data_IF_955443756851
#
_entry.id   IF_955443756851
#
_cell.length_a   1.000
_cell.length_b   1.000
_cell.length_c   1.000
_cell.angle_alpha   90.00
_cell.angle_beta   90.00
_cell.angle_gamma   90.00
#
_symmetry.space_group_name_H-M   'P 1'
#
loop_
_entity.id
_entity.type
_entity.pdbx_description
1 polymer ?
#
# COMPACT_ATOMS: atom_id res chain seq x y z
N UNK A 1 22.25 -2.78 -7.41
CA UNK A 1 21.94 -2.97 -6.02
C UNK A 1 21.44 -1.54 -5.36
N UNK A 2 21.72 -0.03 -6.09
CA UNK A 2 20.83 1.05 -5.79
C UNK A 2 19.41 1.26 -5.47
N UNK A 3 18.79 0.34 -6.60
CA UNK A 3 17.55 0.25 -6.95
C UNK A 3 16.94 -0.71 -5.79
N UNK A 4 16.83 -1.47 -5.12
CA UNK A 4 16.91 -2.33 -4.24
C UNK A 4 16.90 -1.57 -3.08
N UNK A 5 17.64 -0.70 -2.64
CA UNK A 5 18.14 -0.28 -1.00
C UNK A 5 17.03 1.18 -1.43
N UNK A 6 16.31 1.41 -2.72
CA UNK A 6 15.47 2.43 -2.53
C UNK A 6 14.10 1.65 -2.06
N UNK A 7 13.98 0.52 -2.94
CA UNK A 7 12.54 -0.27 -2.35
C UNK A 7 12.37 -0.20 -1.18
N UNK A 8 13.31 -0.83 -0.27
CA UNK A 8 13.96 -1.24 0.70
C UNK A 8 13.23 0.40 1.86
N UNK A 9 14.08 1.27 1.20
CA UNK A 9 14.13 2.74 2.51
C UNK A 9 12.27 2.92 1.99
N UNK A 10 11.86 3.36 0.68
CA UNK A 10 10.79 3.47 0.28
C UNK A 10 9.57 2.78 1.77
N UNK A 11 9.66 1.35 1.33
CA UNK A 11 9.30 0.43 2.23
C UNK A 11 8.86 1.14 3.72
N UNK A 12 10.06 1.28 4.28
CA UNK A 12 10.46 1.87 5.88
C UNK A 12 9.98 3.43 6.19
N UNK A 13 10.15 3.84 5.05
CA UNK A 13 9.02 5.47 4.61
C UNK A 13 7.85 5.34 4.74
N UNK A 14 7.41 4.28 4.16
CA UNK A 14 5.30 4.08 4.37
C UNK A 14 5.38 4.03 5.57
N UNK A 15 5.80 2.69 6.27
CA UNK A 15 5.92 2.34 7.65
C UNK A 15 5.54 3.16 8.95
N UNK A 16 7.08 4.45 8.57
CA UNK A 16 6.87 5.75 9.67
C UNK A 16 5.76 6.42 9.24
N UNK A 17 5.34 7.10 8.18
CA UNK A 17 4.60 7.74 7.72
C UNK A 17 2.88 7.59 8.52
N UNK A 18 2.72 5.64 7.74
CA UNK A 18 1.66 5.25 8.58
C UNK A 18 1.33 5.51 9.95
N UNK A 19 2.26 4.81 10.97
CA UNK A 19 2.92 4.67 12.19
C UNK A 19 2.26 6.34 12.97
N UNK A 20 2.98 7.03 12.44
CA UNK A 20 3.04 8.82 12.95
C UNK A 20 1.84 9.04 12.93
N UNK A 21 1.11 9.35 11.56
CA UNK A 21 -0.03 9.51 11.07
C UNK A 21 -1.38 9.01 12.12
N UNK A 22 -1.19 7.74 12.73
CA UNK A 22 -2.08 7.19 13.24
C UNK A 22 -1.89 7.23 14.47
N UNK A 23 -0.70 7.25 15.19
CA UNK A 23 -0.57 8.33 16.70
C UNK A 23 -0.83 9.58 16.70
N UNK A 24 -1.02 10.32 15.37
CA UNK A 24 -1.41 12.16 15.26
C UNK A 24 -2.79 11.91 15.31
N UNK A 25 -3.35 11.05 14.66
CA UNK A 25 -4.76 11.22 14.26
C UNK A 25 -5.69 10.64 15.49
N UNK A 26 -5.42 10.39 16.37
CA UNK A 26 -5.78 9.54 17.20
C UNK A 26 -7.10 8.85 17.12
N UNK A 27 -7.23 8.14 15.96
CA UNK A 27 -8.44 8.02 14.45
C UNK A 27 -7.59 6.46 14.56
N UNK A 28 -7.52 5.56 15.61
CA UNK A 28 -7.48 4.42 15.73
C UNK A 28 -9.13 3.50 15.55
N UNK A 29 -9.54 3.41 14.08
CA UNK A 29 -10.71 2.71 14.30
C UNK A 29 -11.13 1.26 14.07
N UNK A 30 -10.08 0.50 14.29
CA UNK A 30 -10.19 -0.75 13.72
C UNK A 30 -9.39 -1.77 14.91
N UNK A 31 -9.65 -2.88 15.47
CA UNK A 31 -9.22 -3.31 16.47
C UNK A 31 -8.94 -4.72 15.50
N UNK A 32 -7.93 -5.03 15.52
CA UNK A 32 -7.39 -6.38 14.13
C UNK A 32 -7.87 -7.67 15.62
N UNK A 33 -9.19 -8.35 15.09
CA UNK A 33 -9.46 -9.20 15.94
C UNK A 33 -8.74 -10.88 15.22
N UNK A 34 -8.52 -10.88 13.99
CA UNK A 34 -7.80 -11.74 13.27
C UNK A 34 -6.54 -12.41 13.93
N UNK A 35 -6.33 -13.32 14.65
CA UNK A 35 -4.65 -13.49 14.57
C UNK A 35 -3.70 -13.63 13.80
N UNK A 36 -3.97 -13.73 12.53
CA UNK A 36 -2.99 -14.41 11.34
C UNK A 36 -2.98 -12.64 11.08
N UNK A 37 -3.58 -12.11 10.77
CA UNK A 37 -3.36 -10.46 10.14
C UNK A 37 -2.67 -9.90 11.27
N UNK A 38 -2.80 -10.09 12.91
CA UNK A 38 -2.39 -9.07 13.55
C UNK A 38 -0.70 -9.56 13.41
N UNK A 39 -0.12 -10.89 13.64
CA UNK A 39 0.70 -11.53 13.43
C UNK A 39 1.37 -10.66 11.89
N UNK A 40 0.68 -11.06 11.02
CA UNK A 40 0.90 -11.14 9.34
C UNK A 40 1.76 -9.03 9.53
N UNK A 41 0.57 -8.70 9.81
CA UNK A 41 1.26 -6.74 9.96
C UNK A 41 1.79 -6.35 11.49
N UNK A 42 1.96 -7.32 11.96
CA UNK A 42 2.70 -6.64 13.14
C UNK A 42 3.53 -5.68 13.69
N UNK A 43 4.32 -5.47 12.47
CA UNK A 43 5.03 -3.93 12.52
C UNK A 43 4.21 -2.71 12.20
N UNK A 44 3.27 -2.98 11.93
CA UNK A 44 2.43 -1.88 10.97
C UNK A 44 1.36 -1.51 12.08
N UNK A 45 1.08 -2.06 12.99
CA UNK A 45 -0.11 -1.84 13.80
C UNK A 45 0.24 -1.48 15.44
N UNK A 46 -0.25 -0.72 15.84
CA UNK A 46 0.01 -0.28 17.47
C UNK A 46 -0.52 -0.37 18.30
N UNK A 47 -0.55 -1.72 19.10
CA UNK A 47 -1.57 -1.99 19.99
C UNK A 47 -2.68 -2.78 19.38
N UNK A 48 -2.52 -3.42 18.78
CA UNK A 48 -3.84 -3.99 18.19
C UNK A 48 -4.91 -3.05 17.16
N UNK A 49 -4.79 -2.09 17.30
CA UNK A 49 -5.59 -1.21 16.10
C UNK A 49 -4.63 -0.51 15.12
N UNK A 50 -5.56 -0.34 13.76
CA UNK A 50 -5.32 0.52 12.73
C UNK A 50 -5.90 1.04 11.93
N UNK A 51 -5.95 1.56 11.14
CA UNK A 51 -6.80 2.51 10.33
C UNK A 51 -6.90 1.68 8.81
N UNK A 52 -8.28 1.94 8.32
CA UNK A 52 -8.31 1.24 6.96
C UNK A 52 -7.17 1.27 6.02
N UNK A 53 -7.28 2.62 5.76
CA UNK A 53 -5.94 2.99 4.90
C UNK A 53 -4.54 2.20 5.81
N UNK A 54 -4.05 2.37 6.63
CA UNK A 54 -3.26 1.95 7.28
C UNK A 54 -3.21 -0.09 7.59
N UNK A 55 -3.94 -0.28 7.54
CA UNK A 55 -4.25 -1.67 7.23
C UNK A 55 -4.14 -2.12 5.72
N UNK A 56 -4.65 -1.47 4.34
CA UNK A 56 -4.48 -1.68 3.17
C UNK A 56 -2.89 -1.45 2.87
N UNK A 57 -2.23 -0.39 3.49
CA UNK A 57 -0.90 -0.31 3.02
C UNK A 57 -0.17 -1.03 3.85
N UNK A 58 -0.33 -1.74 5.11
CA UNK A 58 0.07 -2.61 5.77
C UNK A 58 0.45 -3.71 5.10
N UNK A 59 -0.54 -4.45 4.57
CA UNK A 59 -1.01 -5.45 3.86
C UNK A 59 -0.44 -5.26 2.89
N UNK A 60 -0.24 -4.31 1.73
CA UNK A 60 0.07 -4.52 0.64
C UNK A 60 1.47 -4.17 0.91
N UNK A 61 2.62 -3.80 1.29
CA UNK A 61 3.62 -3.27 1.62
C UNK A 61 4.33 -4.97 2.00
N UNK A 62 3.99 -5.49 3.13
CA UNK A 62 4.25 -6.84 3.64
C UNK A 62 3.92 -7.68 1.91
N UNK A 63 3.02 -7.71 1.32
CA UNK A 63 2.99 -8.38 0.05
C UNK A 63 4.42 -8.30 -0.42
N UNK A 64 4.34 -6.88 -1.17
CA UNK A 64 5.12 -6.84 -1.82
C UNK A 64 6.60 -7.18 -1.78
N UNK A 65 7.29 -7.02 -0.18
CA UNK A 65 8.08 -7.66 0.03
C UNK A 65 8.79 -8.68 0.23
N UNK A 66 7.58 -9.20 0.42
CA UNK A 66 7.61 -10.72 0.48
C UNK A 66 7.51 -11.33 -1.14
N UNK A 67 6.81 -11.01 -1.92
CA UNK A 67 7.17 -11.59 -3.38
C UNK A 67 8.01 -10.92 -4.16
N UNK A 68 8.40 -9.69 -4.01
CA UNK A 68 10.25 -9.49 -4.41
C UNK A 68 11.23 -9.84 -3.88
N UNK A 69 10.99 -10.25 -2.54
CA UNK A 69 12.19 -11.68 -2.17
C UNK A 69 12.36 -12.60 -2.62
N UNK A 70 10.83 -13.21 -2.41
CA UNK A 70 11.35 -14.40 -3.14
C UNK A 70 11.91 -14.60 -4.49
N UNK A 71 11.15 -13.22 -5.28
CA UNK A 71 11.80 -13.28 -7.25
C UNK A 71 13.17 -12.94 -7.17
N UNK A 72 13.52 -12.72 -5.76
CA UNK A 72 14.96 -12.33 -5.73
C UNK A 72 15.67 -13.29 -5.37
N UNK A 73 14.65 -14.23 -5.02
CA UNK A 73 16.08 -15.48 -4.37
C UNK A 73 15.90 -17.03 -5.00
N UNK A 74 14.54 -16.73 -6.44
CA UNK A 74 14.27 -17.81 -6.51
C UNK A 74 14.04 -17.36 -8.40
N UNK A 75 14.27 -16.06 -8.92
CA UNK A 75 14.10 -15.88 -10.64
C UNK A 75 15.57 -15.35 -10.88
N UNK A 76 15.38 -15.71 -12.20
CA UNK A 76 16.89 -15.05 -13.07
C UNK A 76 16.27 -13.36 -13.42
N UNK A 77 15.51 -12.87 -12.92
CA UNK A 77 15.26 -11.51 -13.34
C UNK A 77 16.62 -10.40 -12.56
N UNK A 78 17.01 -9.56 -13.24
CA UNK A 78 18.06 -8.36 -13.56
C UNK A 78 17.25 -7.66 -11.66
N UNK A 79 18.50 -7.58 -10.81
CA UNK A 79 18.46 -7.06 -9.51
C UNK A 79 17.98 -4.97 -9.70
N UNK A 80 18.07 -5.09 -11.13
CA UNK A 80 17.54 -3.33 -11.21
C UNK A 80 16.23 -3.34 -11.42
N UNK A 81 15.35 -4.60 -12.26
CA UNK A 81 14.35 -4.68 -12.67
C UNK A 81 13.65 -5.02 -11.64
N UNK A 82 14.13 -5.88 -10.64
CA UNK A 82 13.40 -6.09 -9.51
C UNK A 82 13.54 -5.19 -8.06
N UNK A 83 14.33 -3.99 -8.57
CA UNK A 83 14.31 -2.89 -7.38
C UNK A 83 12.93 -1.68 -8.18
N UNK A 84 13.06 -1.81 -9.23
CA UNK A 84 11.62 -0.98 -10.21
C UNK A 84 10.25 -1.58 -10.14
N UNK A 85 10.13 -3.05 -10.12
CA UNK A 85 8.88 -3.45 -9.41
C UNK A 85 8.87 -3.31 -8.14
N UNK A 86 9.90 -3.03 -7.14
CA UNK A 86 9.18 -2.93 -6.11
C UNK A 86 9.41 -1.39 -5.67
N UNK A 87 9.82 -0.74 -6.43
CA UNK A 87 9.33 0.83 -6.53
C UNK A 87 7.51 1.09 -6.70
N UNK A 88 7.65 0.22 -8.02
CA UNK A 88 6.54 0.62 -8.90
C UNK A 88 5.33 -0.24 -7.88
N UNK A 89 5.27 -1.42 -7.10
CA UNK A 89 4.27 -1.78 -6.21
C UNK A 89 4.01 -1.54 -5.06
N UNK A 90 4.69 -0.76 -4.58
CA UNK A 90 4.78 0.44 -3.53
C UNK A 90 3.81 1.54 -3.89
N UNK A 91 3.95 1.95 -4.74
CA UNK A 91 3.17 3.04 -5.13
C UNK A 91 1.86 2.73 -5.39
N UNK A 92 1.38 1.73 -6.03
CA UNK A 92 0.65 1.11 -6.48
C UNK A 92 -0.29 0.77 -5.35
N UNK A 93 0.47 0.29 -3.98
CA UNK A 93 0.07 0.36 -2.67
C UNK A 93 -0.65 1.55 -2.20
N UNK A 94 0.30 2.53 -2.06
CA UNK A 94 -0.34 3.59 -1.74
C UNK A 94 -1.29 4.16 -2.82
N UNK A 95 -1.54 4.15 -3.68
CA UNK A 95 -2.53 4.64 -4.68
C UNK A 95 -3.92 4.03 -4.15
N UNK A 96 -3.99 2.42 -4.26
CA UNK A 96 -4.86 1.87 -4.03
C UNK A 96 -5.18 1.97 -2.54
N UNK A 97 -4.40 2.29 -1.48
CA UNK A 97 -5.26 2.32 0.09
C UNK A 97 -5.28 3.97 -0.10
N UNK A 98 -4.73 4.54 -0.65
CA UNK A 98 -5.41 6.36 -0.76
C UNK A 98 -6.51 6.27 -1.08
N UNK A 99 -6.38 6.01 -2.70
CA UNK A 99 -8.16 5.68 -2.98
C UNK A 99 -9.05 5.03 -1.68
N UNK A 100 -8.68 4.38 -1.52
CA UNK A 100 -9.90 3.58 -0.23
C UNK A 100 -10.08 4.26 0.29
N UNK A 101 -9.33 5.31 1.08
CA UNK A 101 -9.38 6.05 2.40
C UNK A 101 -9.61 7.49 2.16
N UNK A 102 -10.60 7.71 0.56
CA UNK A 102 -11.11 8.91 0.26
C UNK A 102 -12.46 8.35 -0.24
N UNK A 103 -12.57 7.31 -0.50
CA UNK A 103 -13.90 6.89 -0.57
C UNK A 103 -14.46 6.01 1.28
N UNK A 104 -13.42 6.04 2.01
CA UNK A 104 -13.75 5.99 3.49
C UNK A 104 -14.61 7.85 3.71
N UNK A 105 -13.87 8.42 3.63
CA UNK A 105 -14.20 9.88 4.06
C UNK A 105 -15.65 10.44 3.02
N UNK A 106 -15.31 10.01 1.68
CA UNK A 106 -16.72 10.22 1.13
C UNK A 106 -18.08 9.85 1.55
N UNK A 107 -18.05 8.35 2.13
CA UNK A 107 -19.32 7.95 2.89
C UNK A 107 -19.54 8.40 4.23
N UNK A 108 -18.42 9.16 4.88
CA UNK A 108 -18.78 9.81 6.06
C UNK A 108 -19.18 11.46 5.80
N UNK A 109 -19.42 11.94 4.57
CA UNK A 109 -19.93 13.06 4.37
C UNK A 109 -21.61 13.30 3.96
N UNK A 110 -22.15 13.80 4.40
CA UNK A 110 -23.15 14.42 4.70
C UNK A 110 -23.58 15.22 3.42
N UNK A 111 -22.80 15.84 2.48
CA UNK A 111 -22.90 16.76 1.53
C UNK A 111 -22.91 15.99 0.46
N UNK A 112 -24.14 16.07 -0.99
CA UNK A 112 -23.56 14.74 -1.71
C UNK A 112 -23.03 15.27 -2.56
N UNK A 113 -22.78 16.58 -2.97
CA UNK A 113 -21.66 17.12 -3.97
C UNK A 113 -20.24 16.98 -3.31
N UNK A 114 -19.63 17.00 -2.14
CA UNK A 114 -19.25 16.58 -1.72
C UNK A 114 -18.66 14.78 -1.75
N UNK A 115 -19.57 14.05 -1.52
CA UNK A 115 -19.46 12.72 -1.78
C UNK A 115 -19.77 11.97 -3.25
N UNK A 116 -19.65 12.53 -3.63
CA UNK A 116 -19.70 12.80 -5.50
C UNK A 116 -18.12 13.26 -5.99
N UNK A 117 -17.32 13.95 -5.25
CA UNK A 117 -16.45 14.49 -5.65
C UNK A 117 -15.61 13.68 -5.45
N UNK A 118 -15.86 13.36 -4.17
CA UNK A 118 -14.70 11.80 -3.56
C UNK A 118 -14.32 10.98 -4.07
N UNK A 119 -15.83 10.18 -4.69
CA UNK A 119 -15.73 8.98 -5.89
C UNK A 119 -15.08 9.26 -6.69
N UNK A 120 -15.31 10.50 -7.23
CA UNK A 120 -14.77 10.77 -8.48
C UNK A 120 -13.39 10.94 -8.52
N UNK A 121 -12.78 11.48 -7.55
CA UNK A 121 -11.83 11.29 -6.83
C UNK A 121 -10.86 9.91 -6.41
N UNK A 122 -11.76 9.10 -6.06
CA UNK A 122 -10.97 7.92 -5.47
C UNK A 122 -11.20 6.76 -7.25
N UNK A 123 -11.83 7.12 -7.68
CA UNK A 123 -11.83 6.49 -9.07
C UNK A 123 -10.41 6.78 -10.12
N UNK A 124 -10.35 8.04 -10.13
CA UNK A 124 -8.95 8.71 -10.91
C UNK A 124 -7.74 7.84 -10.10
N UNK A 125 -7.49 8.21 -9.29
CA UNK A 125 -6.85 7.71 -7.85
C UNK A 125 -5.87 5.89 -8.36
N UNK A 126 -7.64 5.30 -8.46
CA UNK A 126 -7.25 3.90 -8.98
C UNK A 126 -6.80 3.97 -10.53
N UNK A 127 -7.29 4.27 -11.21
CA UNK A 127 -7.26 4.61 -13.12
C UNK A 127 -5.28 4.86 -12.70
N UNK A 128 -4.55 5.88 -11.95
CA UNK A 128 -3.78 5.88 -11.76
C UNK A 128 -2.85 4.35 -10.74
N UNK A 129 -3.41 4.12 -10.40
CA UNK A 129 -2.68 2.62 -9.49
C UNK A 129 -2.44 1.70 -11.13
N UNK A 130 -3.95 1.34 -11.13
CA UNK A 130 -3.59 0.51 -12.74
C UNK A 130 -3.28 0.85 -13.65
N UNK A 131 -2.83 1.96 -13.90
CA UNK A 131 -1.72 2.55 -15.22
C UNK A 131 -0.12 2.58 -14.58
N UNK A 132 0.34 2.54 -13.39
CA UNK A 132 1.31 1.70 -12.77
C UNK A 132 1.61 0.59 -12.78
N UNK A 133 0.51 -0.35 -12.55
CA UNK A 133 0.48 -1.55 -12.60
C UNK A 133 0.46 -2.59 -13.77
N UNK A 134 -0.22 -2.12 -14.90
CA UNK A 134 -0.43 -2.82 -16.41
C UNK A 134 1.08 -3.04 -16.70
N UNK A 135 1.90 -1.82 -16.88
CA UNK A 135 3.05 -2.05 -17.53
C UNK A 135 4.02 -3.31 -16.88
N UNK A 136 4.25 -3.41 -15.46
CA UNK A 136 4.86 -4.08 -14.49
C UNK A 136 4.13 -5.53 -14.65
N UNK A 137 3.22 -5.86 -14.93
CA UNK A 137 2.09 -7.32 -15.02
C UNK A 137 2.31 -7.83 -16.68
N UNK A 138 2.53 -6.67 -17.23
CA UNK A 138 2.97 -7.37 -18.71
C UNK A 138 4.78 -7.92 -18.59
N UNK A 139 5.26 -7.04 -17.93
CA UNK A 139 6.93 -7.34 -18.54
C UNK A 139 7.16 -8.57 -17.53
N UNK A 140 6.20 -9.03 -16.23
CA UNK A 140 6.48 -10.37 -15.07
C UNK A 140 6.14 -11.05 -16.36
N UNK A 141 4.86 -11.35 -16.60
CA UNK A 141 4.17 -12.65 -17.60
C UNK A 141 4.95 -12.71 -18.94
N UNK A 142 5.72 -11.52 -19.47
CA UNK A 142 6.64 -12.13 -20.41
C UNK A 142 7.44 -13.02 -20.27
N UNK A 143 7.98 -13.01 -19.08
CA UNK A 143 9.26 -14.08 -18.48
C UNK A 143 8.62 -15.69 -18.13
#
# INVERSE_FOLDING_TARGET
MHSLVKGIILSVWIWFIIKVSEKVSGNTKHQIQNEFLYYFIWLWHSYGEISILGLLCAIGVQITDIVIAILCLFSDISKELLGACWVTSLIVVLFVSGGVGIIETGNESKRWLEKIAMYLISIAVFFGAAYFLYPMLQYIFKF
#
